data_IF_553678872080
#
_entry.id   IF_553678872080
#
_cell.length_a   1.000
_cell.length_b   1.000
_cell.length_c   1.000
_cell.angle_alpha   90.00
_cell.angle_beta   90.00
_cell.angle_gamma   90.00
#
_symmetry.space_group_name_H-M   'P 1'
#
loop_
_entity.id
_entity.type
_entity.pdbx_description
1 polymer ?
#
# COMPACT_ATOMS: atom_id res chain seq x y z
N UNK A 1 17.28 -17.27 -4.10
CA UNK A 1 15.70 -17.40 -5.04
C UNK A 1 15.43 -17.75 -3.84
N UNK A 2 13.65 -16.16 -3.79
CA UNK A 2 12.92 -16.61 -2.65
C UNK A 2 12.04 -18.16 -2.95
N UNK A 3 12.03 -18.68 -1.66
CA UNK A 3 11.25 -19.62 -1.26
C UNK A 3 9.66 -19.55 -1.43
N UNK A 4 8.92 -20.51 -1.89
CA UNK A 4 7.70 -20.25 -1.44
C UNK A 4 6.81 -19.28 -0.62
N UNK A 5 7.02 -19.71 0.79
CA UNK A 5 7.33 -18.97 2.16
C UNK A 5 7.41 -17.39 1.86
N UNK A 6 8.72 -16.76 1.59
CA UNK A 6 9.27 -16.19 1.52
C UNK A 6 8.45 -14.66 0.01
N UNK A 7 7.64 -15.57 -0.63
CA UNK A 7 7.34 -15.03 -1.60
C UNK A 7 5.65 -14.51 -1.21
N UNK A 8 5.04 -15.64 -0.39
CA UNK A 8 3.28 -15.18 -0.20
C UNK A 8 4.35 -14.03 1.35
N UNK A 9 5.34 -13.91 2.08
CA UNK A 9 5.54 -12.99 2.54
C UNK A 9 5.31 -11.55 2.12
N UNK A 10 6.14 -11.95 0.88
CA UNK A 10 6.34 -10.43 0.00
C UNK A 10 4.99 -9.91 -0.44
N UNK A 11 3.78 -11.01 -0.50
CA UNK A 11 2.61 -10.50 -1.06
C UNK A 11 2.18 -9.83 0.11
N UNK A 12 2.02 -10.15 0.92
CA UNK A 12 1.42 -10.07 2.37
C UNK A 12 2.16 -8.81 2.64
N UNK A 13 3.39 -8.73 2.95
CA UNK A 13 3.90 -6.88 2.81
C UNK A 13 2.97 -6.12 1.89
N UNK A 14 3.42 -6.39 0.82
CA UNK A 14 2.97 -5.46 -0.25
C UNK A 14 1.09 -5.18 -0.13
N UNK A 15 0.73 -5.83 0.67
CA UNK A 15 -0.78 -5.48 0.68
C UNK A 15 -1.20 -4.83 2.22
N UNK A 16 -0.40 -5.34 3.21
CA UNK A 16 0.03 -4.53 4.40
C UNK A 16 0.27 -2.88 4.09
N UNK A 17 1.40 -2.62 3.10
CA UNK A 17 1.41 -1.22 2.93
C UNK A 17 0.13 -0.75 2.01
N UNK A 18 -0.21 -1.44 0.82
CA UNK A 18 -1.38 -1.07 0.05
C UNK A 18 -2.90 -0.01 1.59
N UNK A 19 -3.28 -1.07 2.27
CA UNK A 19 -4.19 -1.11 3.15
C UNK A 19 -3.73 0.34 3.98
N UNK A 20 -2.82 -0.20 4.77
CA UNK A 20 -2.39 1.50 5.56
C UNK A 20 -2.42 2.59 5.01
N UNK A 21 -2.41 2.54 3.05
CA UNK A 21 -2.19 3.83 2.81
C UNK A 21 -3.69 3.86 2.43
N UNK A 22 -4.46 2.89 1.65
CA UNK A 22 -5.76 3.31 1.93
C UNK A 22 -6.60 3.66 2.78
N UNK A 23 -6.31 3.02 3.99
CA UNK A 23 -6.88 4.15 5.57
C UNK A 23 -6.65 5.08 5.47
N UNK A 24 -5.18 5.54 5.44
CA UNK A 24 -4.83 7.14 5.50
C UNK A 24 -5.85 8.40 4.78
N UNK A 25 -5.48 7.07 3.37
CA UNK A 25 -6.17 7.85 2.32
C UNK A 25 -7.83 8.85 2.94
N UNK A 26 -8.43 7.08 3.29
CA UNK A 26 -9.72 7.45 3.89
C UNK A 26 -10.02 8.21 4.81
N UNK A 27 -8.97 8.50 5.95
CA UNK A 27 -8.51 9.68 7.06
C UNK A 27 -8.22 10.60 6.84
N UNK A 28 -7.45 10.51 5.78
CA UNK A 28 -7.36 12.43 4.49
C UNK A 28 -8.74 12.37 4.74
N UNK A 29 -9.32 11.92 3.57
CA UNK A 29 -10.54 12.19 2.82
C UNK A 29 -11.80 12.95 3.96
N UNK A 30 -12.09 12.12 4.94
CA UNK A 30 -13.09 12.38 6.01
C UNK A 30 -12.64 13.62 7.21
N UNK A 31 -11.45 14.08 7.24
CA UNK A 31 -11.02 15.37 8.08
C UNK A 31 -11.48 16.58 7.18
N UNK A 32 -11.99 17.45 8.30
CA UNK A 32 -12.02 19.16 8.14
C UNK A 32 -10.68 19.34 8.37
N UNK A 33 -10.11 19.87 7.52
CA UNK A 33 -8.94 20.81 6.68
C UNK A 33 -9.12 22.19 7.28
N UNK A 34 -10.27 22.62 7.51
CA UNK A 34 -10.29 24.12 7.65
C UNK A 34 -9.60 24.66 9.23
N UNK A 35 -9.42 24.11 10.15
CA UNK A 35 -9.23 24.00 11.24
C UNK A 35 -7.68 23.38 12.50
N UNK A 36 -7.03 22.35 10.97
CA UNK A 36 -6.46 22.02 11.17
C UNK A 36 -5.14 22.52 10.81
N UNK A 37 -4.33 23.08 12.39
CA UNK A 37 -2.76 23.88 12.46
C UNK A 37 -1.87 22.77 11.64
N UNK A 38 -1.89 21.62 11.48
CA UNK A 38 -1.08 21.16 10.74
C UNK A 38 -1.23 20.98 9.27
N UNK A 39 -1.84 21.20 8.90
CA UNK A 39 -3.04 21.04 7.00
C UNK A 39 -1.80 21.22 6.30
N UNK A 40 -1.44 22.83 6.66
CA UNK A 40 -0.20 22.64 5.45
C UNK A 40 1.53 22.30 5.37
N UNK A 41 2.02 21.70 6.36
CA UNK A 41 2.63 20.55 6.54
C UNK A 41 2.47 19.27 6.21
N UNK A 42 1.02 19.24 6.76
CA UNK A 42 0.57 17.78 5.69
C UNK A 42 0.28 17.11 4.24
N UNK A 43 -0.18 18.31 3.69
CA UNK A 43 -0.29 19.14 2.35
C UNK A 43 1.23 19.33 1.35
N UNK A 44 2.19 19.26 2.71
CA UNK A 44 3.41 19.29 1.91
C UNK A 44 4.02 18.12 2.19
N UNK A 45 4.06 17.58 2.44
CA UNK A 45 4.90 16.10 3.38
C UNK A 45 4.28 14.59 3.54
N UNK A 46 3.12 14.33 3.31
CA UNK A 46 2.27 13.58 3.70
C UNK A 46 1.04 13.68 3.24
N UNK A 47 0.80 13.79 1.60
CA UNK A 47 -0.43 13.77 0.72
C UNK A 47 -0.17 12.16 0.65
N UNK A 48 -1.66 11.51 0.87
CA UNK A 48 -1.78 9.84 0.90
C UNK A 48 -1.52 9.63 -0.48
N UNK A 49 -0.38 8.43 -1.06
CA UNK A 49 0.14 8.01 -2.01
C UNK A 49 -0.49 7.13 -2.38
N UNK A 50 -1.43 7.57 -4.26
CA UNK A 50 -2.48 6.61 -4.67
C UNK A 50 -1.40 5.79 -5.38
N UNK A 51 -0.44 6.05 -5.99
CA UNK A 51 0.69 5.65 -6.69
C UNK A 51 1.11 4.02 -5.55
N UNK A 52 1.75 4.38 -4.58
CA UNK A 52 2.16 3.49 -3.58
C UNK A 52 1.30 2.36 -3.94
N UNK A 53 -0.19 2.60 -3.20
CA UNK A 53 -1.41 1.75 -3.24
C UNK A 53 -1.05 1.02 -4.39
N UNK A 54 -1.62 1.61 -5.64
CA UNK A 54 -1.25 0.93 -7.34
C UNK A 54 0.18 0.19 -7.25
N UNK A 55 0.91 0.11 -6.75
CA UNK A 55 2.38 -0.51 -7.32
C UNK A 55 2.46 -1.77 -5.87
N UNK A 56 2.25 -1.32 -5.13
CA UNK A 56 1.94 -2.86 -4.23
C UNK A 56 1.14 -3.90 -4.78
N UNK A 57 -0.45 -3.50 -4.88
CA UNK A 57 -1.44 -4.18 -5.86
C UNK A 57 -1.27 -5.14 -6.61
N UNK A 58 -0.02 -4.29 -7.81
CA UNK A 58 0.47 -4.85 -8.80
C UNK A 58 1.82 -6.10 -8.45
N UNK A 59 2.05 -5.39 -7.51
CA UNK A 59 3.39 -6.55 -7.00
C UNK A 59 3.27 -8.07 -6.37
N UNK A 60 2.07 -7.67 -5.63
CA UNK A 60 1.11 -8.52 -4.87
C UNK A 60 1.12 -9.94 -6.23
N UNK A 61 -0.01 -9.15 -7.02
CA UNK A 61 -0.46 -9.72 -8.08
C UNK A 61 0.68 -10.24 -9.08
N UNK A 62 1.48 -9.93 -9.30
CA UNK A 62 2.68 -10.28 -9.77
C UNK A 62 3.69 -11.66 -9.48
N UNK A 63 3.47 -11.41 -8.35
CA UNK A 63 4.09 -12.32 -7.18
C UNK A 63 3.23 -13.49 -7.34
N UNK A 64 1.91 -13.51 -7.11
CA UNK A 64 0.92 -14.46 -6.70
C UNK A 64 0.74 -14.83 -8.47
N UNK A 65 1.08 -14.84 -9.23
CA UNK A 65 1.35 -15.10 -10.91
C UNK A 65 1.92 -15.81 -11.16
N UNK A 66 3.42 -15.25 -10.84
CA UNK A 66 4.54 -16.37 -10.97
C UNK A 66 4.44 -17.78 -9.64
N UNK A 67 4.09 -17.38 -8.43
CA UNK A 67 4.17 -18.64 -7.48
C UNK A 67 3.03 -19.61 -7.76
N UNK A 68 2.00 -18.97 -8.62
CA UNK A 68 0.71 -20.53 -8.81
C UNK A 68 1.57 -20.75 -10.19
N UNK A 69 2.25 -20.41 -10.94
CA UNK A 69 2.65 -21.32 -11.97
C UNK A 69 3.99 -22.22 -11.31
N UNK A 70 4.46 -21.78 -9.97
CA UNK A 70 5.70 -22.96 -9.59
C UNK A 70 5.35 -23.67 -8.65
N UNK A 71 4.21 -23.60 -7.94
CA UNK A 71 3.15 -24.69 -7.57
C UNK A 71 2.91 -25.93 -8.44
N UNK A 72 3.13 -26.81 -8.26
CA UNK A 72 2.88 -27.68 -9.18
C UNK A 72 1.91 -28.94 -8.03
#
# INVERSE_FOLDING_TARGET
MMNTGEKIDYMIQCLQVAKAECEYLDEWNAKDWEDDRDMQWLCSNRQPNKSLIKDNLRNAARMGFQLANEVK
#
